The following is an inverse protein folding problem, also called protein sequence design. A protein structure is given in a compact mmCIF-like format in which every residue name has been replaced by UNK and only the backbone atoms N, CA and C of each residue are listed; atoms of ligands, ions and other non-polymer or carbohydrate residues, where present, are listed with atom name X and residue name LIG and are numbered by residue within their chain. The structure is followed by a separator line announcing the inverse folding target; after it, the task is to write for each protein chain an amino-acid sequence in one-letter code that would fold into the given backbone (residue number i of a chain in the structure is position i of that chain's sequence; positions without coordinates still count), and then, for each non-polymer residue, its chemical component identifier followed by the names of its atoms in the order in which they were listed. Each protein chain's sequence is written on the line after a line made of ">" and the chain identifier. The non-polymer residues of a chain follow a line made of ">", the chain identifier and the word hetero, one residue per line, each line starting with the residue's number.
data_IF_910134511527
#
_entry.id   IF_910134511527
#
_cell.length_a   1.000
_cell.length_b   1.000
_cell.length_c   1.000
_cell.angle_alpha   90.00
_cell.angle_beta   90.00
_cell.angle_gamma   90.00
#
_symmetry.space_group_name_H-M   'P 1'
#
loop_
_entity.id
_entity.type
_entity.pdbx_description
1 polymer ?
2 polymer ?
3 non-polymer ?
4 non-polymer ?
5 non-polymer ?
6 non-polymer ?
7 non-polymer ?
8 non-polymer ?
9 water ?
#
# COMPACT_ATOMS: atom_id res chain seq x y z
N UNK A 9 -7.00 15.18 -16.73
CA UNK A 9 -6.07 15.70 -15.74
C UNK A 9 -4.63 15.73 -16.28
N UNK A 10 -3.77 16.45 -15.57
CA UNK A 10 -2.33 16.43 -15.85
C UNK A 10 -1.59 15.51 -14.91
N UNK A 11 -2.31 14.75 -14.08
CA UNK A 11 -1.66 13.88 -13.10
C UNK A 11 -0.89 12.76 -13.77
N UNK A 12 0.32 12.50 -13.28
CA UNK A 12 1.08 11.36 -13.75
C UNK A 12 0.43 10.08 -13.25
N UNK A 13 0.51 9.02 -14.06
CA UNK A 13 -0.08 7.74 -13.66
C UNK A 13 0.96 6.66 -13.91
N UNK A 14 1.01 5.64 -13.07
CA UNK A 14 2.03 4.61 -13.20
C UNK A 14 1.44 3.22 -13.15
N UNK A 15 2.14 2.28 -13.77
CA UNK A 15 1.85 0.85 -13.61
C UNK A 15 3.14 0.19 -13.18
N UNK A 16 3.06 -0.67 -12.15
CA UNK A 16 4.25 -1.38 -11.65
C UNK A 16 3.98 -2.87 -11.55
N UNK A 17 4.96 -3.68 -11.91
CA UNK A 17 5.02 -5.07 -11.47
C UNK A 17 6.09 -5.13 -10.38
N UNK A 18 5.77 -5.79 -9.28
CA UNK A 18 6.77 -5.92 -8.23
C UNK A 18 6.99 -7.40 -7.97
N UNK A 19 8.21 -7.69 -7.51
CA UNK A 19 8.59 -9.04 -7.12
C UNK A 19 9.34 -8.94 -5.79
N UNK A 20 9.06 -9.86 -4.88
CA UNK A 20 9.77 -9.96 -3.63
C UNK A 20 10.18 -11.41 -3.47
N UNK A 21 11.48 -11.67 -3.32
CA UNK A 21 11.84 -13.04 -3.01
C UNK A 21 12.92 -13.10 -1.96
N UNK A 22 12.92 -14.17 -1.20
CA UNK A 22 13.91 -14.27 -0.16
C UNK A 22 14.46 -15.68 -0.19
N UNK A 23 15.78 -15.78 -0.07
CA UNK A 23 16.45 -17.04 0.14
C UNK A 23 16.70 -17.19 1.63
N UNK A 24 16.07 -18.21 2.23
CA UNK A 24 16.27 -18.48 3.64
C UNK A 24 17.64 -19.12 3.85
N UNK A 25 18.01 -20.03 2.96
CA UNK A 25 19.33 -20.64 2.94
C UNK A 25 19.68 -20.92 1.49
N UNK A 26 20.80 -21.63 1.29
CA UNK A 26 21.34 -21.79 -0.06
C UNK A 26 20.37 -22.50 -1.00
N UNK A 27 19.47 -23.32 -0.47
CA UNK A 27 18.65 -24.16 -1.34
C UNK A 27 17.14 -23.95 -1.16
N UNK A 28 16.71 -22.90 -0.47
CA UNK A 28 15.28 -22.73 -0.23
C UNK A 28 14.93 -21.26 -0.33
N UNK A 29 13.94 -20.97 -1.16
CA UNK A 29 13.54 -19.60 -1.41
C UNK A 29 12.02 -19.54 -1.51
N UNK A 30 11.47 -18.35 -1.29
CA UNK A 30 10.07 -18.13 -1.56
C UNK A 30 9.92 -16.76 -2.19
N UNK A 31 8.82 -16.57 -2.89
CA UNK A 31 8.66 -15.35 -3.65
C UNK A 31 7.20 -15.02 -3.85
N UNK A 32 6.97 -13.75 -4.14
CA UNK A 32 5.65 -13.21 -4.40
C UNK A 32 5.76 -12.15 -5.48
N UNK A 33 4.68 -11.97 -6.22
CA UNK A 33 4.67 -10.90 -7.21
C UNK A 33 3.28 -10.36 -7.40
N UNK A 34 3.20 -9.14 -7.92
CA UNK A 34 1.91 -8.52 -8.12
C UNK A 34 2.02 -7.34 -9.07
N UNK A 35 0.87 -6.86 -9.52
CA UNK A 35 0.81 -5.72 -10.42
C UNK A 35 -0.12 -4.67 -9.85
N UNK A 36 0.30 -3.41 -9.99
CA UNK A 36 -0.31 -2.26 -9.33
C UNK A 36 -0.50 -1.12 -10.30
N UNK A 37 -1.71 -0.54 -10.30
CA UNK A 37 -2.01 0.67 -11.06
C UNK A 37 -2.10 1.79 -10.03
N UNK A 38 -1.11 2.69 -10.05
CA UNK A 38 -0.84 3.58 -8.93
C UNK A 38 -0.80 2.76 -7.64
N UNK A 39 -1.70 3.02 -6.68
CA UNK A 39 -1.70 2.27 -5.42
C UNK A 39 -2.70 1.12 -5.40
N UNK A 40 -3.41 0.88 -6.50
CA UNK A 40 -4.44 -0.14 -6.56
C UNK A 40 -3.85 -1.46 -7.07
N UNK A 41 -3.98 -2.53 -6.29
CA UNK A 41 -3.52 -3.81 -6.83
C UNK A 41 -4.48 -4.30 -7.89
N UNK A 42 -3.94 -4.59 -9.07
CA UNK A 42 -4.75 -5.08 -10.17
C UNK A 42 -4.45 -6.52 -10.54
N UNK A 43 -3.28 -7.03 -10.18
CA UNK A 43 -2.91 -8.38 -10.57
C UNK A 43 -2.17 -9.05 -9.44
N UNK A 44 -2.38 -10.37 -9.32
CA UNK A 44 -1.56 -11.21 -8.49
C UNK A 44 -0.83 -12.23 -9.35
N UNK A 45 -0.08 -13.08 -8.68
CA UNK A 45 0.67 -14.14 -9.34
C UNK A 45 0.44 -15.42 -8.54
N UNK A 46 0.00 -16.47 -9.22
CA UNK A 46 -0.12 -17.79 -8.61
C UNK A 46 1.17 -18.54 -8.90
N UNK A 47 1.99 -18.72 -7.87
CA UNK A 47 3.33 -19.26 -8.09
C UNK A 47 3.30 -20.75 -8.36
N UNK A 48 2.31 -21.47 -7.80
CA UNK A 48 2.16 -22.88 -8.09
C UNK A 48 2.01 -23.11 -9.59
N UNK A 49 0.92 -22.61 -10.17
CA UNK A 49 0.69 -22.77 -11.59
C UNK A 49 1.49 -21.79 -12.44
N UNK A 50 2.14 -20.82 -11.82
CA UNK A 50 2.89 -19.81 -12.54
C UNK A 50 2.04 -18.99 -13.50
N UNK A 51 0.94 -18.42 -13.02
CA UNK A 51 0.02 -17.73 -13.90
C UNK A 51 -0.45 -16.42 -13.27
N UNK A 52 -0.93 -15.52 -14.11
CA UNK A 52 -1.42 -14.22 -13.65
C UNK A 52 -2.81 -14.36 -13.03
N UNK A 53 -3.02 -13.74 -11.87
CA UNK A 53 -4.32 -13.63 -11.25
C UNK A 53 -4.89 -12.26 -11.61
N UNK A 54 -6.06 -12.25 -12.25
CA UNK A 54 -6.70 -11.01 -12.67
C UNK A 54 -7.74 -10.62 -11.62
N UNK A 55 -7.46 -9.55 -10.87
CA UNK A 55 -8.24 -9.23 -9.69
C UNK A 55 -9.54 -8.50 -10.01
N UNK A 56 -9.64 -7.86 -11.18
CA UNK A 56 -10.83 -7.11 -11.55
C UNK A 56 -11.34 -7.61 -12.89
N UNK A 57 -12.62 -7.31 -13.17
CA UNK A 57 -13.19 -7.67 -14.46
C UNK A 57 -12.45 -7.00 -15.61
N UNK A 58 -11.83 -5.85 -15.35
CA UNK A 58 -11.17 -5.08 -16.38
C UNK A 58 -9.65 -5.27 -16.37
N UNK A 59 -9.15 -6.24 -15.60
CA UNK A 59 -7.71 -6.41 -15.41
C UNK A 59 -6.99 -6.89 -16.66
N UNK A 60 -7.69 -7.37 -17.67
CA UNK A 60 -6.97 -7.70 -18.90
C UNK A 60 -6.59 -6.47 -19.71
N UNK A 61 -7.07 -5.29 -19.35
CA UNK A 61 -6.52 -4.04 -19.88
C UNK A 61 -6.48 -3.96 -21.40
N UNK A 62 -7.51 -4.49 -22.05
CA UNK A 62 -7.65 -4.48 -23.50
C UNK A 62 -6.60 -5.32 -24.23
N UNK A 63 -5.75 -6.06 -23.51
CA UNK A 63 -4.86 -7.00 -24.17
C UNK A 63 -5.61 -8.27 -24.55
N UNK A 64 -5.20 -8.89 -25.65
CA UNK A 64 -5.81 -10.14 -26.05
C UNK A 64 -5.29 -11.29 -25.20
N UNK A 65 -6.05 -12.38 -25.17
CA UNK A 65 -5.62 -13.57 -24.43
C UNK A 65 -4.26 -14.07 -24.90
N UNK A 66 -3.97 -13.94 -26.21
CA UNK A 66 -2.68 -14.38 -26.73
C UNK A 66 -1.54 -13.49 -26.22
N UNK A 67 -1.74 -12.17 -26.22
CA UNK A 67 -0.71 -11.27 -25.68
C UNK A 67 -0.43 -11.60 -24.22
N UNK A 68 -1.49 -11.80 -23.43
CA UNK A 68 -1.33 -12.07 -22.00
C UNK A 68 -0.68 -13.41 -21.76
N UNK A 69 -1.02 -14.41 -22.58
CA UNK A 69 -0.40 -15.72 -22.42
C UNK A 69 1.08 -15.67 -22.75
N UNK A 70 1.45 -14.87 -23.76
CA UNK A 70 2.87 -14.69 -24.08
C UNK A 70 3.60 -13.98 -22.94
N UNK A 71 2.97 -12.96 -22.35
CA UNK A 71 3.57 -12.32 -21.18
C UNK A 71 3.77 -13.31 -20.03
N UNK A 72 2.77 -14.16 -19.80
CA UNK A 72 2.87 -15.18 -18.74
C UNK A 72 4.05 -16.11 -19.01
N UNK A 73 4.17 -16.58 -20.25
CA UNK A 73 5.29 -17.43 -20.63
C UNK A 73 6.61 -16.70 -20.39
N UNK A 74 6.66 -15.41 -20.70
CA UNK A 74 7.87 -14.62 -20.48
C UNK A 74 8.23 -14.58 -19.01
N UNK A 75 7.24 -14.33 -18.15
CA UNK A 75 7.50 -14.26 -16.71
C UNK A 75 7.98 -15.59 -16.18
N UNK A 76 7.39 -16.69 -16.66
CA UNK A 76 7.85 -18.00 -16.21
C UNK A 76 9.29 -18.27 -16.64
N UNK A 77 9.63 -17.88 -17.87
CA UNK A 77 11.01 -18.03 -18.34
C UNK A 77 11.97 -17.19 -17.51
N UNK A 78 11.55 -15.97 -17.18
CA UNK A 78 12.34 -15.12 -16.29
C UNK A 78 12.59 -15.81 -14.95
N UNK A 79 11.55 -16.40 -14.37
CA UNK A 79 11.71 -17.02 -13.06
C UNK A 79 12.62 -18.23 -13.11
N UNK A 80 12.50 -19.03 -14.18
CA UNK A 80 13.38 -20.17 -14.38
C UNK A 80 14.84 -19.74 -14.49
N UNK A 81 15.10 -18.74 -15.36
CA UNK A 81 16.46 -18.26 -15.52
C UNK A 81 17.03 -17.67 -14.26
N UNK A 82 16.23 -16.85 -13.55
CA UNK A 82 16.67 -16.26 -12.30
C UNK A 82 17.06 -17.33 -11.30
N UNK A 83 16.24 -18.38 -11.18
CA UNK A 83 16.52 -19.46 -10.24
C UNK A 83 17.82 -20.17 -10.58
N UNK A 84 17.98 -20.57 -11.85
CA UNK A 84 19.20 -21.28 -12.26
C UNK A 84 20.44 -20.43 -12.04
N UNK A 85 20.37 -19.14 -12.39
CA UNK A 85 21.54 -18.27 -12.25
C UNK A 85 21.90 -18.05 -10.79
N UNK A 86 20.90 -17.85 -9.92
CA UNK A 86 21.23 -17.70 -8.51
C UNK A 86 21.85 -18.98 -7.96
N UNK A 87 21.30 -20.14 -8.34
CA UNK A 87 21.87 -21.39 -7.84
C UNK A 87 23.30 -21.57 -8.29
N UNK A 88 23.61 -21.21 -9.54
CA UNK A 88 24.98 -21.40 -10.02
C UNK A 88 25.95 -20.42 -9.37
N UNK A 89 25.55 -19.16 -9.21
CA UNK A 89 26.43 -18.11 -8.71
C UNK A 89 26.21 -17.79 -7.23
N UNK A 90 25.75 -18.76 -6.46
CA UNK A 90 25.50 -18.52 -5.04
C UNK A 90 26.81 -18.27 -4.28
N UNK A 92 28.63 -19.78 -1.18
CA UNK A 92 27.47 -20.42 -0.58
C UNK A 92 27.53 -20.28 0.93
N UNK A 93 28.24 -19.25 1.40
CA UNK A 93 28.49 -19.09 2.82
C UNK A 93 27.20 -18.78 3.58
N UNK A 94 26.95 -19.53 4.66
CA UNK A 94 25.72 -19.38 5.44
C UNK A 94 25.59 -18.00 6.08
N UNK A 95 26.65 -17.19 6.09
CA UNK A 95 26.56 -15.86 6.69
C UNK A 95 25.77 -14.90 5.82
N UNK A 96 25.76 -15.13 4.50
CA UNK A 96 25.01 -14.29 3.59
C UNK A 96 23.52 -14.55 3.63
N UNK A 97 23.08 -15.61 4.27
CA UNK A 97 21.66 -15.92 4.32
C UNK A 97 21.10 -15.61 5.70
N UNK A 98 19.82 -15.25 5.79
CA UNK A 98 18.86 -15.05 4.70
C UNK A 98 19.13 -13.77 3.92
N UNK A 99 18.70 -13.67 2.66
CA UNK A 99 18.70 -12.37 2.00
C UNK A 99 17.39 -12.20 1.26
N UNK A 100 17.07 -10.95 0.92
CA UNK A 100 15.80 -10.61 0.30
C UNK A 100 16.04 -9.66 -0.86
N UNK A 101 15.39 -9.92 -1.97
CA UNK A 101 15.51 -9.10 -3.17
C UNK A 101 14.14 -8.52 -3.48
N UNK A 102 14.12 -7.25 -3.88
CA UNK A 102 12.91 -6.60 -4.34
C UNK A 102 13.14 -6.08 -5.74
N UNK A 103 12.15 -6.29 -6.62
CA UNK A 103 12.20 -5.79 -8.00
C UNK A 103 10.96 -4.94 -8.23
N UNK A 104 11.15 -3.80 -8.89
CA UNK A 104 10.04 -2.91 -9.21
C UNK A 104 10.25 -2.48 -10.64
N UNK A 105 9.34 -2.87 -11.53
CA UNK A 105 9.50 -2.57 -12.95
C UNK A 105 8.21 -2.00 -13.47
N UNK A 106 8.30 -1.06 -14.39
CA UNK A 106 7.04 -0.55 -14.89
C UNK A 106 7.25 0.76 -15.60
N UNK A 107 6.22 1.60 -15.53
CA UNK A 107 6.26 2.81 -16.33
C UNK A 107 5.43 3.90 -15.69
N UNK A 108 5.81 5.13 -15.99
CA UNK A 108 5.10 6.32 -15.56
C UNK A 108 4.76 7.10 -16.81
N UNK A 109 3.52 7.53 -16.90
CA UNK A 109 3.04 8.36 -17.99
C UNK A 109 2.94 9.79 -17.49
N UNK A 110 3.70 10.68 -18.11
CA UNK A 110 3.73 12.09 -17.76
C UNK A 110 2.56 12.82 -18.42
N UNK A 111 2.37 14.07 -18.01
CA UNK A 111 1.13 14.78 -18.34
C UNK A 111 0.93 14.95 -19.85
N UNK A 112 2.01 15.08 -20.61
CA UNK A 112 1.86 15.23 -22.05
C UNK A 112 1.75 13.93 -22.83
N UNK A 113 1.85 12.79 -22.16
CA UNK A 113 1.87 11.51 -22.83
C UNK A 113 3.24 10.88 -22.97
N UNK A 114 4.29 11.53 -22.47
CA UNK A 114 5.62 10.95 -22.60
C UNK A 114 5.78 9.79 -21.63
N UNK A 115 6.16 8.60 -22.10
CA UNK A 115 6.37 7.47 -21.20
C UNK A 115 7.77 7.47 -20.62
N UNK A 116 7.88 6.94 -19.40
CA UNK A 116 9.18 6.76 -18.77
C UNK A 116 9.17 5.37 -18.15
N UNK A 117 10.08 4.51 -18.56
CA UNK A 117 10.15 3.17 -18.03
C UNK A 117 11.20 3.07 -16.93
N UNK A 118 11.02 2.13 -16.01
CA UNK A 118 12.00 1.94 -14.96
C UNK A 118 12.05 0.46 -14.59
N UNK A 119 13.19 0.08 -14.03
CA UNK A 119 13.42 -1.28 -13.58
C UNK A 119 14.48 -1.15 -12.52
N UNK A 120 14.08 -1.33 -11.26
CA UNK A 120 14.94 -1.04 -10.13
C UNK A 120 14.95 -2.26 -9.25
N UNK A 121 16.10 -2.54 -8.64
CA UNK A 121 16.27 -3.72 -7.79
C UNK A 121 16.89 -3.28 -6.47
N UNK A 122 16.43 -3.90 -5.37
CA UNK A 122 17.01 -3.72 -4.05
C UNK A 122 17.45 -5.07 -3.49
N UNK A 123 18.49 -5.01 -2.68
CA UNK A 123 19.03 -6.17 -1.98
C UNK A 123 19.11 -5.81 -0.50
N UNK A 124 18.45 -6.62 0.34
CA UNK A 124 18.40 -6.40 1.78
C UNK A 124 18.00 -4.97 2.11
N UNK A 125 17.02 -4.45 1.37
CA UNK A 125 16.44 -3.16 1.64
C UNK A 125 17.23 -1.98 1.15
N UNK A 126 18.32 -2.20 0.42
CA UNK A 126 19.12 -1.10 -0.14
C UNK A 126 19.13 -1.19 -1.66
N UNK A 127 19.22 -0.03 -2.31
CA UNK A 127 19.37 0.00 -3.78
C UNK A 127 20.48 -0.94 -4.20
N UNK A 128 20.21 -1.75 -5.23
CA UNK A 128 21.21 -2.64 -5.80
C UNK A 128 21.60 -2.22 -7.21
N UNK A 129 20.63 -2.05 -8.09
CA UNK A 129 20.92 -1.67 -9.47
C UNK A 129 19.65 -1.15 -10.12
N UNK A 130 19.82 -0.51 -11.28
CA UNK A 130 18.65 -0.09 -12.05
C UNK A 130 18.99 -0.15 -13.53
N UNK A 131 17.94 -0.07 -14.34
CA UNK A 131 18.09 -0.11 -15.79
C UNK A 131 17.98 1.31 -16.30
N UNK A 132 19.03 1.80 -16.97
CA UNK A 132 19.10 3.17 -17.44
C UNK A 132 19.40 3.13 -18.94
N UNK A 133 18.49 3.69 -19.74
CA UNK A 133 18.54 3.56 -21.20
C UNK A 133 18.63 2.08 -21.59
N UNK A 134 19.83 1.60 -21.97
CA UNK A 134 20.00 0.19 -22.31
C UNK A 134 21.08 -0.50 -21.48
N UNK A 135 21.44 0.09 -20.33
CA UNK A 135 22.53 -0.39 -19.50
C UNK A 135 22.04 -0.71 -18.10
N UNK A 136 22.50 -1.82 -17.55
CA UNK A 136 22.29 -2.10 -16.13
C UNK A 136 23.35 -1.38 -15.31
N UNK A 137 22.92 -0.46 -14.45
CA UNK A 137 23.80 0.44 -13.72
C UNK A 137 23.80 0.01 -12.25
N UNK A 138 24.94 -0.32 -11.68
CA UNK A 138 24.99 -0.70 -10.27
C UNK A 138 24.90 0.52 -9.37
N UNK A 139 24.21 0.36 -8.24
CA UNK A 139 24.23 1.39 -7.23
C UNK A 139 25.60 1.43 -6.56
N UNK A 140 26.19 2.61 -6.39
CA UNK A 140 27.49 2.66 -5.70
C UNK A 140 27.46 2.01 -4.34
N UNK A 141 26.43 2.30 -3.55
CA UNK A 141 26.32 1.77 -2.20
C UNK A 141 26.24 0.26 -2.12
N UNK A 142 25.91 -0.41 -3.23
CA UNK A 142 25.82 -1.87 -3.17
C UNK A 142 27.10 -2.55 -3.64
N UNK A 143 28.15 -1.77 -3.90
CA UNK A 143 29.50 -2.33 -4.03
C UNK A 143 29.63 -3.49 -5.00
N UNK A 144 30.48 -4.45 -4.63
CA UNK A 144 30.88 -5.45 -5.62
C UNK A 144 29.74 -6.35 -6.03
N UNK A 145 28.82 -6.68 -5.11
CA UNK A 145 27.66 -7.46 -5.50
C UNK A 145 26.91 -6.77 -6.64
N UNK A 146 26.64 -5.47 -6.48
CA UNK A 146 25.92 -4.78 -7.54
C UNK A 146 26.70 -4.87 -8.84
N UNK A 147 28.01 -4.67 -8.76
CA UNK A 147 28.83 -4.72 -9.97
C UNK A 147 28.75 -6.10 -10.59
N UNK A 148 28.83 -7.14 -9.75
CA UNK A 148 28.77 -8.49 -10.27
C UNK A 148 27.47 -8.73 -11.01
N UNK A 149 26.35 -8.31 -10.41
CA UNK A 149 25.09 -8.64 -11.03
C UNK A 149 24.97 -7.89 -12.35
N UNK A 150 25.43 -6.63 -12.36
CA UNK A 150 25.29 -5.86 -13.58
C UNK A 150 26.19 -6.43 -14.67
N UNK A 151 27.35 -6.97 -14.26
CA UNK A 151 28.22 -7.58 -15.26
C UNK A 151 27.48 -8.72 -15.96
N UNK A 152 26.87 -9.60 -15.15
CA UNK A 152 26.12 -10.71 -15.75
C UNK A 152 25.04 -10.19 -16.67
N UNK A 153 24.32 -9.15 -16.23
CA UNK A 153 23.20 -8.69 -17.04
C UNK A 153 23.69 -7.97 -18.28
N UNK A 154 24.84 -7.29 -18.20
CA UNK A 154 25.26 -6.47 -19.33
C UNK A 154 25.97 -7.28 -20.40
N UNK A 155 26.54 -8.43 -20.04
CA UNK A 155 27.41 -9.17 -20.95
C UNK A 155 26.94 -10.57 -21.28
N UNK A 156 26.05 -11.16 -20.49
CA UNK A 156 25.61 -12.52 -20.73
C UNK A 156 24.14 -12.67 -21.11
N UNK A 157 23.30 -11.63 -20.95
CA UNK A 157 21.91 -11.70 -21.40
C UNK A 157 21.57 -10.45 -22.19
N UNK A 158 21.92 -10.46 -23.48
CA UNK A 158 21.58 -9.33 -24.35
C UNK A 158 20.12 -9.36 -24.76
N UNK A 159 19.60 -10.56 -25.05
CA UNK A 159 18.19 -10.70 -25.35
C UNK A 159 17.33 -10.25 -24.19
N UNK A 160 17.75 -10.55 -22.96
CA UNK A 160 17.03 -10.10 -21.78
C UNK A 160 16.97 -8.57 -21.74
N UNK A 161 18.11 -7.92 -21.95
CA UNK A 161 18.13 -6.46 -21.94
C UNK A 161 17.15 -5.88 -22.96
N UNK A 162 17.17 -6.41 -24.19
CA UNK A 162 16.27 -5.89 -25.22
C UNK A 162 14.80 -6.13 -24.83
N UNK A 163 14.49 -7.32 -24.32
CA UNK A 163 13.13 -7.62 -23.92
C UNK A 163 12.66 -6.68 -22.81
N UNK A 164 13.51 -6.42 -21.82
CA UNK A 164 13.12 -5.53 -20.72
C UNK A 164 12.92 -4.10 -21.24
N UNK A 165 13.78 -3.66 -22.16
CA UNK A 165 13.62 -2.34 -22.74
C UNK A 165 12.24 -2.19 -23.37
N UNK A 166 11.85 -3.18 -24.18
CA UNK A 166 10.56 -3.08 -24.87
C UNK A 166 9.39 -3.23 -23.91
N UNK A 167 9.55 -4.03 -22.86
CA UNK A 167 8.46 -4.20 -21.90
C UNK A 167 8.18 -2.92 -21.15
N UNK A 168 9.22 -2.24 -20.66
CA UNK A 168 8.96 -1.08 -19.83
C UNK A 168 8.71 0.18 -20.64
N UNK A 169 9.22 0.27 -21.88
CA UNK A 169 9.04 1.49 -22.67
C UNK A 169 7.82 1.48 -23.56
N UNK A 170 7.36 0.29 -23.96
CA UNK A 170 6.28 0.17 -24.93
C UNK A 170 5.11 -0.65 -24.41
N UNK A 171 5.36 -1.90 -23.97
CA UNK A 171 4.26 -2.73 -23.53
C UNK A 171 3.57 -2.12 -22.32
N UNK A 172 4.37 -1.68 -21.34
CA UNK A 172 3.82 -1.15 -20.10
C UNK A 172 2.90 0.07 -20.30
N UNK A 173 3.29 1.13 -21.01
CA UNK A 173 2.34 2.25 -21.18
C UNK A 173 1.08 1.84 -21.92
N UNK A 174 1.20 0.97 -22.92
CA UNK A 174 0.03 0.49 -23.65
C UNK A 174 -0.91 -0.28 -22.72
N UNK A 175 -0.36 -1.15 -21.88
CA UNK A 175 -1.17 -1.87 -20.92
C UNK A 175 -1.81 -0.94 -19.89
N UNK A 176 -1.03 -0.02 -19.33
CA UNK A 176 -1.54 0.94 -18.35
C UNK A 176 -2.75 1.68 -18.89
N UNK A 177 -2.63 2.23 -20.10
CA UNK A 177 -3.75 2.98 -20.66
C UNK A 177 -4.93 2.08 -20.97
N UNK A 178 -4.67 0.85 -21.43
CA UNK A 178 -5.75 -0.08 -21.63
C UNK A 178 -6.49 -0.42 -20.36
N UNK A 179 -5.76 -0.51 -19.23
CA UNK A 179 -6.40 -0.74 -17.95
C UNK A 179 -7.29 0.42 -17.55
N UNK A 180 -6.78 1.64 -17.72
CA UNK A 180 -7.58 2.81 -17.39
C UNK A 180 -8.86 2.85 -18.21
N UNK A 181 -8.76 2.52 -19.50
CA UNK A 181 -9.96 2.51 -20.35
C UNK A 181 -10.90 1.39 -19.94
N UNK A 182 -10.41 0.16 -19.84
CA UNK A 182 -11.28 -0.96 -19.47
C UNK A 182 -11.92 -0.72 -18.12
N UNK A 183 -11.22 -0.06 -17.21
CA UNK A 183 -11.71 0.14 -15.87
C UNK A 183 -12.32 1.52 -15.66
N UNK A 184 -12.75 2.20 -16.74
CA UNK A 184 -13.13 3.60 -16.62
C UNK A 184 -14.25 3.82 -15.61
N UNK A 185 -15.21 2.90 -15.51
CA UNK A 185 -16.30 3.12 -14.56
C UNK A 185 -15.84 2.96 -13.11
N UNK A 186 -14.76 2.22 -12.89
CA UNK A 186 -14.19 2.11 -11.56
C UNK A 186 -13.27 3.27 -11.25
N UNK A 187 -12.38 3.61 -12.19
CA UNK A 187 -11.37 4.65 -11.97
C UNK A 187 -12.01 6.02 -11.76
N UNK A 188 -13.16 6.27 -12.38
CA UNK A 188 -13.78 7.58 -12.35
C UNK A 188 -14.89 7.67 -11.32
N UNK A 189 -15.02 6.66 -10.47
CA UNK A 189 -16.13 6.62 -9.53
C UNK A 189 -15.93 7.62 -8.41
N UNK A 190 -17.05 7.97 -7.77
CA UNK A 190 -17.07 8.83 -6.60
C UNK A 190 -17.71 8.04 -5.48
N UNK A 191 -17.06 8.00 -4.32
CA UNK A 191 -17.61 7.27 -3.17
C UNK A 191 -17.65 8.25 -2.01
N UNK A 192 -18.85 8.42 -1.45
CA UNK A 192 -19.02 9.42 -0.39
C UNK A 192 -18.52 8.89 0.94
N UNK A 193 -17.77 9.69 1.69
CA UNK A 193 -17.34 9.29 3.02
C UNK A 193 -18.46 9.45 4.03
N UNK A 194 -18.27 8.78 5.16
CA UNK A 194 -18.99 9.13 6.37
C UNK A 194 -18.00 9.67 7.38
N UNK A 195 -18.51 10.35 8.40
CA UNK A 195 -17.62 10.94 9.37
C UNK A 195 -18.22 10.71 10.75
N UNK A 196 -17.34 10.65 11.74
CA UNK A 196 -17.82 10.57 13.12
C UNK A 196 -16.76 11.11 14.06
N UNK A 197 -17.19 11.47 15.27
CA UNK A 197 -16.27 12.01 16.27
C UNK A 197 -15.96 11.01 17.37
N UNK A 198 -14.78 11.14 17.94
CA UNK A 198 -14.41 10.37 19.12
C UNK A 198 -13.39 11.15 19.95
N UNK A 199 -13.11 10.65 21.14
CA UNK A 199 -12.03 11.20 21.94
C UNK A 199 -10.75 10.42 21.70
N UNK A 200 -9.64 11.13 21.59
CA UNK A 200 -8.35 10.51 21.42
C UNK A 200 -7.63 10.39 22.74
N UNK A 201 -6.36 9.97 22.70
CA UNK A 201 -5.61 9.86 23.96
C UNK A 201 -5.47 11.22 24.62
N UNK A 202 -5.66 11.23 25.93
CA UNK A 202 -5.62 12.45 26.73
C UNK A 202 -4.31 13.20 26.49
N UNK A 203 -4.36 14.47 26.06
CA UNK A 203 -3.14 15.27 25.96
C UNK A 203 -2.53 15.61 27.30
N UNK A 204 -3.32 15.63 28.37
CA UNK A 204 -2.83 15.98 29.68
C UNK A 204 -4.01 16.31 30.57
N UNK A 205 -3.74 16.53 31.86
CA UNK A 205 -4.83 16.91 32.78
C UNK A 205 -5.53 18.18 32.29
N UNK A 206 -6.86 18.14 32.32
CA UNK A 206 -7.61 19.31 31.91
C UNK A 206 -7.55 19.60 30.43
N UNK A 207 -7.16 18.61 29.61
CA UNK A 207 -7.11 18.78 28.16
C UNK A 207 -7.82 17.60 27.49
N UNK A 208 -8.30 17.83 26.27
CA UNK A 208 -9.01 16.83 25.49
C UNK A 208 -8.36 16.72 24.12
N UNK A 209 -8.41 15.52 23.57
CA UNK A 209 -8.02 15.26 22.18
C UNK A 209 -9.29 14.96 21.39
N UNK A 210 -9.66 15.86 20.49
CA UNK A 210 -10.85 15.67 19.67
C UNK A 210 -10.43 15.00 18.37
N UNK A 211 -11.19 13.99 17.94
CA UNK A 211 -10.85 13.23 16.75
C UNK A 211 -12.03 13.24 15.80
N UNK A 212 -11.77 13.61 14.56
CA UNK A 212 -12.76 13.54 13.49
C UNK A 212 -12.30 12.46 12.53
N UNK A 213 -13.08 11.38 12.43
CA UNK A 213 -12.79 10.27 11.55
C UNK A 213 -13.57 10.47 10.25
N UNK A 214 -12.90 10.30 9.11
CA UNK A 214 -13.54 10.41 7.81
C UNK A 214 -13.19 9.14 7.07
N UNK A 215 -14.20 8.35 6.69
CA UNK A 215 -13.94 6.99 6.21
C UNK A 215 -14.79 6.67 4.98
N UNK A 216 -14.17 5.96 4.04
CA UNK A 216 -14.90 5.45 2.89
C UNK A 216 -14.94 6.37 1.70
N UNK A 217 -14.03 7.33 1.60
CA UNK A 217 -14.07 8.23 0.46
C UNK A 217 -13.15 7.75 -0.68
N UNK A 218 -13.56 8.08 -1.90
CA UNK A 218 -12.75 7.89 -3.09
C UNK A 218 -13.24 8.92 -4.10
N UNK A 219 -12.36 9.61 -4.83
CA UNK A 219 -10.89 9.48 -4.81
C UNK A 219 -10.27 10.13 -3.57
N UNK A 220 -8.96 10.10 -3.55
CA UNK A 220 -8.18 10.42 -2.36
C UNK A 220 -8.21 11.88 -1.94
N UNK A 221 -8.27 12.87 -2.84
CA UNK A 221 -8.28 14.27 -2.38
C UNK A 221 -9.45 14.55 -1.44
N UNK A 222 -9.15 15.12 -0.28
CA UNK A 222 -10.18 15.36 0.74
C UNK A 222 -9.77 16.57 1.56
N UNK A 223 -10.74 17.25 2.14
CA UNK A 223 -10.43 18.38 3.00
C UNK A 223 -11.18 18.16 4.31
N UNK A 224 -10.46 18.21 5.42
CA UNK A 224 -11.03 18.01 6.75
C UNK A 224 -10.38 19.02 7.69
N UNK A 225 -11.17 19.70 8.51
CA UNK A 225 -10.61 20.70 9.41
C UNK A 225 -11.49 20.81 10.65
N UNK A 226 -10.86 21.07 11.79
CA UNK A 226 -11.59 21.50 12.97
C UNK A 226 -11.80 23.01 12.91
N UNK A 227 -13.01 23.45 13.23
CA UNK A 227 -13.49 24.81 12.99
C UNK A 227 -14.16 25.35 14.24
N UNK A 228 -14.07 26.66 14.42
CA UNK A 228 -15.00 27.37 15.31
C UNK A 228 -15.70 28.36 14.39
N UNK A 229 -16.93 28.03 14.00
CA UNK A 229 -17.61 28.83 12.99
C UNK A 229 -16.84 28.74 11.68
N UNK A 230 -16.56 29.89 11.10
CA UNK A 230 -15.80 29.90 9.85
C UNK A 230 -14.30 29.94 10.07
N UNK A 231 -13.82 29.90 11.30
CA UNK A 231 -12.40 30.01 11.59
C UNK A 231 -11.78 28.63 11.73
N UNK A 232 -10.75 28.34 10.92
CA UNK A 232 -10.02 27.09 11.03
C UNK A 232 -9.17 27.07 12.28
N UNK A 233 -9.17 25.94 13.00
CA UNK A 233 -8.39 25.86 14.22
C UNK A 233 -6.94 25.48 13.92
N UNK A 234 -6.00 26.25 14.48
CA UNK A 234 -4.61 26.17 14.10
C UNK A 234 -3.91 24.90 14.60
N UNK A 235 -4.40 24.30 15.66
CA UNK A 235 -3.72 23.11 16.12
C UNK A 235 -4.08 21.84 15.40
N UNK A 236 -4.98 21.89 14.42
CA UNK A 236 -5.46 20.68 13.75
C UNK A 236 -4.30 19.91 13.15
N UNK A 237 -4.26 18.61 13.40
CA UNK A 237 -3.27 17.74 12.78
C UNK A 237 -3.98 16.70 11.94
N UNK A 238 -3.50 16.50 10.72
CA UNK A 238 -4.06 15.50 9.83
C UNK A 238 -3.19 14.27 9.86
N UNK A 239 -3.80 13.11 10.08
CA UNK A 239 -3.07 11.87 10.04
C UNK A 239 -2.76 11.47 8.62
N UNK A 240 -2.04 10.35 8.49
CA UNK A 240 -1.83 9.74 7.20
C UNK A 240 -3.15 9.28 6.61
N UNK A 241 -3.30 9.40 5.30
CA UNK A 241 -4.47 8.82 4.65
C UNK A 241 -4.21 7.33 4.52
N UNK A 242 -5.11 6.54 5.07
CA UNK A 242 -4.94 5.10 5.29
C UNK A 242 -5.93 4.32 4.43
N UNK A 243 -5.57 3.11 3.99
CA UNK A 243 -6.46 2.38 3.08
C UNK A 243 -7.56 1.61 3.80
N UNK A 244 -8.74 1.62 3.20
CA UNK A 244 -9.79 0.65 3.52
C UNK A 244 -9.74 -0.44 2.47
N UNK A 245 -10.38 -1.57 2.77
CA UNK A 245 -10.64 -2.52 1.70
C UNK A 245 -11.60 -1.89 0.69
N UNK A 246 -11.65 -2.46 -0.51
CA UNK A 246 -12.63 -1.99 -1.53
C UNK A 246 -12.22 -0.65 -2.11
N UNK A 247 -10.96 -0.28 -1.94
CA UNK A 247 -10.44 0.88 -2.65
C UNK A 247 -10.66 2.25 -2.04
N UNK A 248 -11.36 2.38 -0.92
CA UNK A 248 -11.62 3.70 -0.34
C UNK A 248 -10.55 4.03 0.72
N UNK A 249 -10.64 5.25 1.28
CA UNK A 249 -9.60 5.76 2.15
C UNK A 249 -10.18 6.21 3.49
N UNK A 250 -9.29 6.46 4.43
CA UNK A 250 -9.61 6.80 5.81
C UNK A 250 -8.64 7.87 6.28
N UNK A 251 -9.14 8.86 7.03
CA UNK A 251 -8.31 9.93 7.55
C UNK A 251 -8.82 10.36 8.91
N UNK A 252 -7.92 10.60 9.85
CA UNK A 252 -8.25 11.19 11.16
C UNK A 252 -7.70 12.60 11.22
N UNK A 253 -8.53 13.55 11.63
CA UNK A 253 -8.11 14.92 11.89
C UNK A 253 -8.28 15.16 13.38
N UNK A 254 -7.22 15.61 14.05
CA UNK A 254 -7.26 15.69 15.50
C UNK A 254 -6.93 17.10 15.97
N UNK A 255 -7.38 17.40 17.18
CA UNK A 255 -7.13 18.72 17.76
C UNK A 255 -7.05 18.57 19.27
N UNK A 256 -5.96 19.06 19.88
CA UNK A 256 -5.92 19.15 21.34
C UNK A 256 -6.46 20.49 21.81
N UNK A 257 -7.30 20.47 22.85
CA UNK A 257 -7.92 21.70 23.36
C UNK A 257 -8.01 21.61 24.87
N UNK A 258 -8.04 22.76 25.53
CA UNK A 258 -8.28 22.75 26.98
C UNK A 258 -9.74 22.43 27.29
N UNK A 259 -9.96 21.71 28.40
CA UNK A 259 -11.29 21.52 28.93
C UNK A 259 -11.91 22.87 29.25
N UNK A 260 -13.12 23.11 28.77
CA UNK A 260 -13.72 24.42 28.86
C UNK A 260 -13.52 25.29 27.64
N UNK A 261 -12.83 24.77 26.62
CA UNK A 261 -12.70 25.45 25.35
C UNK A 261 -13.11 24.59 24.16
N UNK A 262 -13.58 23.36 24.39
CA UNK A 262 -13.92 22.49 23.28
C UNK A 262 -15.32 22.76 22.76
N UNK A 263 -16.17 23.40 23.55
CA UNK A 263 -17.55 23.62 23.12
C UNK A 263 -17.60 24.62 21.99
N UNK A 264 -18.40 24.30 20.98
CA UNK A 264 -18.54 25.12 19.82
C UNK A 264 -17.67 24.70 18.66
N UNK A 265 -16.76 23.75 18.87
CA UNK A 265 -15.91 23.28 17.79
C UNK A 265 -16.63 22.22 16.97
N UNK A 266 -16.34 22.23 15.67
CA UNK A 266 -16.98 21.31 14.75
C UNK A 266 -15.94 20.79 13.77
N UNK A 267 -16.18 19.60 13.24
CA UNK A 267 -15.37 19.04 12.17
C UNK A 267 -16.12 19.27 10.87
N UNK A 268 -15.41 19.79 9.84
CA UNK A 268 -16.00 20.03 8.54
C UNK A 268 -15.24 19.23 7.49
N UNK A 269 -15.98 18.53 6.62
CA UNK A 269 -15.43 17.63 5.62
C UNK A 269 -15.94 18.07 4.26
N UNK A 270 -15.01 18.27 3.33
CA UNK A 270 -15.32 18.56 1.94
C UNK A 270 -14.72 17.45 1.08
N UNK A 271 -15.48 16.99 0.10
CA UNK A 271 -15.01 15.95 -0.80
C UNK A 271 -15.76 16.09 -2.11
N UNK A 272 -15.09 15.72 -3.21
CA UNK A 272 -15.71 15.83 -4.54
C UNK A 272 -17.06 15.11 -4.60
N UNK A 273 -17.22 14.00 -3.89
CA UNK A 273 -18.44 13.22 -3.97
C UNK A 273 -19.62 13.90 -3.30
N UNK A 274 -19.37 14.93 -2.49
CA UNK A 274 -20.43 15.50 -1.67
C UNK A 274 -21.24 16.56 -2.39
N UNK A 275 -20.85 16.96 -3.59
CA UNK A 275 -21.65 17.88 -4.41
C UNK A 275 -22.04 19.14 -3.63
N UNK A 276 -21.04 19.75 -3.00
CA UNK A 276 -21.24 21.00 -2.32
C UNK A 276 -21.79 20.92 -0.91
N UNK A 277 -22.27 19.77 -0.45
CA UNK A 277 -22.88 19.69 0.88
C UNK A 277 -21.89 19.08 1.87
N UNK A 278 -21.09 19.94 2.50
CA UNK A 278 -20.06 19.48 3.43
C UNK A 278 -20.68 18.73 4.61
N UNK A 279 -19.92 17.79 5.16
CA UNK A 279 -20.31 17.14 6.41
C UNK A 279 -19.83 18.02 7.55
N UNK A 280 -20.72 18.30 8.50
CA UNK A 280 -20.41 19.12 9.67
C UNK A 280 -20.87 18.37 10.92
N UNK A 281 -19.95 18.15 11.85
CA UNK A 281 -20.26 17.49 13.13
C UNK A 281 -19.75 18.33 14.28
N UNK A 282 -20.63 18.65 15.23
CA UNK A 282 -20.25 19.40 16.43
C UNK A 282 -19.80 18.47 17.55
N UNK A 283 -18.72 18.86 18.21
CA UNK A 283 -18.23 18.11 19.35
C UNK A 283 -19.24 18.17 20.49
N UNK A 284 -19.62 17.01 21.00
CA UNK A 284 -20.54 16.93 22.14
C UNK A 284 -19.86 16.51 23.41
N UNK A 285 -18.97 15.52 23.33
CA UNK A 285 -18.20 15.10 24.49
C UNK A 285 -19.11 14.80 25.66
N UNK A 286 -18.75 15.32 26.82
CA UNK A 286 -19.57 15.19 28.01
C UNK A 286 -20.43 16.41 28.27
N UNK A 287 -20.58 17.30 27.27
CA UNK A 287 -21.33 18.55 27.46
C UNK A 287 -22.81 18.32 27.64
N UNK A 288 -23.36 17.31 26.98
CA UNK A 288 -24.79 16.99 27.06
C UNK A 288 -25.02 16.03 28.22
N UNK A 289 -25.94 16.33 29.15
CA UNK A 289 -26.23 15.43 30.26
C UNK A 289 -26.95 14.15 29.81
N UNK B 4 19.53 -2.02 6.31
CA UNK B 4 19.33 -2.32 7.72
C UNK B 4 17.91 -2.88 7.92
N UNK B 5 17.55 -3.13 9.16
CA UNK B 5 16.23 -3.63 9.52
C UNK B 5 15.36 -2.51 10.07
N UNK B 6 14.12 -2.43 9.59
CA UNK B 6 13.20 -1.38 9.98
C UNK B 6 12.01 -1.98 10.73
N UNK B 7 11.62 -1.34 11.82
CA UNK B 7 10.59 -1.86 12.70
C UNK B 7 9.20 -1.44 12.20
N UNK B 8 8.21 -2.34 12.27
CA UNK B 8 6.88 -2.02 11.74
C UNK B 8 6.18 -0.95 12.55
N UNK B 9 5.50 -0.05 11.84
CA UNK B 9 4.49 0.85 12.39
C UNK B 9 3.11 0.19 12.26
N UNK B 10 2.26 0.39 13.27
CA UNK B 10 0.99 -0.34 13.34
C UNK B 10 -0.13 0.66 13.60
N UNK B 11 -1.14 0.67 12.73
CA UNK B 11 -2.30 1.54 12.94
C UNK B 11 -3.58 0.71 12.82
N UNK B 12 -4.46 0.85 13.81
CA UNK B 12 -5.71 0.09 13.88
C UNK B 12 -6.87 1.06 13.79
N UNK B 13 -7.87 0.71 12.99
CA UNK B 13 -8.99 1.65 12.79
C UNK B 13 -10.20 0.90 12.23
N UNK B 14 -11.39 1.37 12.56
CA UNK B 14 -12.58 0.71 12.06
C UNK B 14 -13.07 1.39 10.79
N UNK B 15 -13.75 0.61 9.95
CA UNK B 15 -14.30 1.14 8.72
C UNK B 15 -15.48 2.08 8.99
N UNK B 16 -16.27 1.76 9.99
CA UNK B 16 -17.48 2.49 10.34
C UNK B 16 -17.42 2.87 11.82
N UNK B 17 -18.22 3.84 12.25
CA UNK B 17 -18.30 4.12 13.70
C UNK B 17 -18.71 2.87 14.45
N UNK B 18 -18.10 2.65 15.60
CA UNK B 18 -18.40 1.47 16.40
C UNK B 18 -19.79 1.60 17.00
N UNK B 19 -20.63 0.60 16.76
CA UNK B 19 -21.96 0.52 17.36
C UNK B 19 -22.17 -0.92 17.81
N UNK B 20 -22.44 -1.11 19.10
CA UNK B 20 -22.61 -2.45 19.65
C UNK B 20 -23.67 -3.22 18.88
N UNK B 21 -23.31 -4.43 18.46
CA UNK B 21 -24.24 -5.30 17.76
C UNK B 21 -24.29 -5.11 16.26
N UNK B 22 -23.66 -4.08 15.70
CA UNK B 22 -23.72 -3.80 14.28
C UNK B 22 -22.46 -4.28 13.59
N UNK B 23 -22.62 -4.92 12.43
CA UNK B 23 -21.49 -5.44 11.68
C UNK B 23 -20.61 -4.30 11.18
N UNK B 24 -19.30 -4.50 11.19
CA UNK B 24 -18.29 -3.48 10.93
C UNK B 24 -17.07 -4.19 10.38
N UNK B 25 -16.02 -3.43 10.06
CA UNK B 25 -14.73 -4.01 9.68
C UNK B 25 -13.63 -3.37 10.50
N UNK B 26 -12.70 -4.19 10.95
CA UNK B 26 -11.52 -3.73 11.69
C UNK B 26 -10.32 -3.84 10.76
N UNK B 27 -9.58 -2.74 10.60
CA UNK B 27 -8.39 -2.64 9.77
C UNK B 27 -7.14 -2.54 10.63
N UNK B 28 -6.07 -3.17 10.17
CA UNK B 28 -4.75 -3.02 10.75
C UNK B 28 -3.78 -2.77 9.61
N UNK B 29 -3.16 -1.59 9.59
CA UNK B 29 -2.23 -1.22 8.54
C UNK B 29 -0.83 -1.25 9.12
N UNK B 30 0.02 -2.11 8.57
CA UNK B 30 1.36 -2.34 9.12
C UNK B 30 2.34 -1.89 8.05
N UNK B 31 3.21 -0.95 8.39
CA UNK B 31 4.02 -0.32 7.34
C UNK B 31 5.43 -0.03 7.81
N UNK B 32 6.30 0.28 6.86
CA UNK B 32 7.64 0.73 7.18
C UNK B 32 8.61 -0.33 7.66
N UNK B 33 8.34 -1.61 7.43
CA UNK B 33 9.18 -2.64 7.98
C UNK B 33 10.09 -3.27 6.92
N UNK B 34 11.19 -3.84 7.40
CA UNK B 34 12.13 -4.61 6.59
C UNK B 34 12.95 -5.51 7.50
N UNK B 35 13.13 -6.79 7.16
CA UNK B 35 12.69 -7.48 5.94
C UNK B 35 11.20 -7.83 5.98
N UNK B 36 10.70 -8.51 4.94
CA UNK B 36 9.27 -8.72 4.83
C UNK B 36 8.75 -9.81 5.76
N UNK B 37 9.62 -10.71 6.23
CA UNK B 37 9.17 -11.73 7.17
C UNK B 37 8.49 -11.09 8.38
N UNK B 38 7.21 -11.44 8.60
CA UNK B 38 6.44 -10.78 9.64
C UNK B 38 5.29 -11.69 10.03
N UNK B 39 4.82 -11.55 11.27
CA UNK B 39 3.61 -12.25 11.71
C UNK B 39 2.63 -11.19 12.20
N UNK B 40 1.57 -10.96 11.44
CA UNK B 40 0.50 -10.03 11.81
C UNK B 40 -0.73 -10.86 12.08
N UNK B 41 -1.39 -10.61 13.21
CA UNK B 41 -2.64 -11.30 13.54
C UNK B 41 -3.62 -10.29 14.09
N UNK B 42 -4.87 -10.38 13.68
CA UNK B 42 -5.93 -9.65 14.35
C UNK B 42 -6.44 -10.53 15.49
N UNK B 43 -6.74 -9.93 16.64
CA UNK B 43 -7.10 -10.68 17.84
C UNK B 43 -8.46 -10.24 18.36
N UNK B 44 -9.22 -11.22 18.85
CA UNK B 44 -10.44 -11.00 19.64
C UNK B 44 -10.23 -11.66 20.98
N UNK B 45 -10.30 -10.85 22.05
CA UNK B 45 -10.06 -11.30 23.42
C UNK B 45 -8.75 -12.08 23.54
N UNK B 46 -7.71 -11.56 22.87
CA UNK B 46 -6.38 -12.14 22.93
C UNK B 46 -6.16 -13.35 22.05
N UNK B 47 -7.16 -13.77 21.28
CA UNK B 47 -7.08 -14.99 20.48
C UNK B 47 -7.09 -14.63 19.00
N UNK B 48 -6.32 -15.36 18.22
CA UNK B 48 -6.16 -15.05 16.81
C UNK B 48 -7.49 -15.20 16.06
N UNK B 49 -7.75 -14.27 15.14
CA UNK B 49 -8.93 -14.35 14.26
C UNK B 49 -8.53 -15.01 12.94
N UNK B 50 -9.23 -16.08 12.57
CA UNK B 50 -8.89 -16.81 11.35
C UNK B 50 -9.44 -16.13 10.10
N UNK B 51 -10.68 -15.64 10.14
CA UNK B 51 -11.32 -15.04 8.98
C UNK B 51 -10.84 -13.60 8.81
N UNK B 52 -9.60 -13.47 8.36
CA UNK B 52 -9.04 -12.18 8.03
C UNK B 52 -8.67 -12.20 6.55
N UNK B 53 -8.54 -11.02 6.00
CA UNK B 53 -8.03 -10.83 4.66
C UNK B 53 -6.85 -9.88 4.72
N UNK B 54 -5.94 -10.00 3.78
CA UNK B 54 -4.78 -9.12 3.76
C UNK B 54 -4.39 -8.82 2.33
N UNK B 55 -3.82 -7.64 2.12
CA UNK B 55 -3.32 -7.26 0.81
C UNK B 55 -2.08 -8.08 0.47
N UNK B 56 -1.81 -8.16 -0.83
CA UNK B 56 -0.54 -8.75 -1.20
C UNK B 56 0.58 -7.81 -0.79
N UNK B 57 1.73 -8.40 -0.49
CA UNK B 57 2.85 -7.62 0.01
C UNK B 57 3.25 -6.54 -1.00
N UNK B 58 3.48 -5.33 -0.50
CA UNK B 58 3.91 -4.21 -1.34
C UNK B 58 4.98 -3.43 -0.60
N UNK B 59 5.55 -2.42 -1.26
CA UNK B 59 6.60 -1.64 -0.62
C UNK B 59 6.63 -0.24 -1.21
N UNK B 60 7.19 0.67 -0.43
CA UNK B 60 7.23 2.07 -0.81
C UNK B 60 8.55 2.39 -1.52
N UNK B 61 8.76 3.66 -1.83
CA UNK B 61 9.94 4.03 -2.59
C UNK B 61 11.23 3.81 -1.81
N UNK B 62 11.18 3.86 -0.47
CA UNK B 62 12.36 3.54 0.32
C UNK B 62 12.54 2.03 0.52
N UNK B 63 11.76 1.22 -0.19
CA UNK B 63 11.78 -0.24 -0.19
C UNK B 63 11.20 -0.85 1.08
N UNK B 64 10.72 -0.06 2.04
CA UNK B 64 10.09 -0.66 3.21
C UNK B 64 8.71 -1.19 2.84
N UNK B 65 8.30 -2.26 3.52
CA UNK B 65 7.11 -3.02 3.17
C UNK B 65 5.87 -2.48 3.86
N UNK B 66 4.71 -2.79 3.30
CA UNK B 66 3.46 -2.50 3.99
C UNK B 66 2.38 -3.52 3.62
N UNK B 67 1.45 -3.73 4.55
CA UNK B 67 0.33 -4.67 4.44
C UNK B 67 -0.91 -4.05 5.07
N UNK B 68 -2.07 -4.29 4.46
CA UNK B 68 -3.36 -3.99 5.09
C UNK B 68 -4.06 -5.30 5.44
N UNK B 69 -4.49 -5.42 6.70
CA UNK B 69 -5.33 -6.49 7.18
C UNK B 69 -6.73 -5.96 7.49
N UNK B 70 -7.75 -6.77 7.26
CA UNK B 70 -9.08 -6.38 7.70
C UNK B 70 -9.90 -7.62 7.99
N UNK B 71 -10.89 -7.45 8.85
CA UNK B 71 -11.74 -8.55 9.25
C UNK B 71 -13.12 -8.00 9.57
N UNK B 72 -14.16 -8.78 9.27
CA UNK B 72 -15.52 -8.40 9.63
C UNK B 72 -15.76 -8.75 11.07
N UNK B 73 -16.29 -7.81 11.85
CA UNK B 73 -16.53 -8.08 13.26
C UNK B 73 -17.78 -7.33 13.69
N UNK B 74 -18.37 -7.79 14.80
CA UNK B 74 -19.49 -7.10 15.41
C UNK B 74 -19.06 -6.63 16.78
N UNK B 75 -18.83 -5.34 16.99
CA UNK B 75 -18.36 -4.86 18.29
C UNK B 75 -19.42 -5.05 19.37
N UNK B 76 -18.97 -5.41 20.57
CA UNK B 76 -19.82 -5.46 21.75
C UNK B 76 -19.08 -4.79 22.90
N UNK B 77 -19.82 -4.55 23.99
CA UNK B 77 -19.21 -3.88 25.14
C UNK B 77 -18.12 -4.74 25.78
N UNK B 78 -18.26 -6.07 25.74
CA UNK B 78 -17.32 -6.92 26.45
C UNK B 78 -16.12 -7.36 25.60
N UNK B 79 -16.20 -7.27 24.27
CA UNK B 79 -15.14 -7.80 23.41
C UNK B 79 -14.03 -6.79 23.20
N UNK B 80 -12.78 -7.27 23.27
CA UNK B 80 -11.60 -6.46 23.03
C UNK B 80 -10.89 -6.95 21.77
N UNK B 81 -10.59 -6.03 20.86
CA UNK B 81 -9.94 -6.36 19.61
C UNK B 81 -8.57 -5.69 19.52
N UNK B 82 -7.66 -6.32 18.77
CA UNK B 82 -6.31 -5.80 18.73
C UNK B 82 -5.62 -6.30 17.47
N UNK B 83 -4.48 -5.70 17.20
CA UNK B 83 -3.59 -6.13 16.12
C UNK B 83 -2.25 -6.47 16.76
N UNK B 84 -1.75 -7.67 16.51
CA UNK B 84 -0.52 -8.15 17.11
C UNK B 84 0.50 -8.38 15.98
N UNK B 85 1.71 -7.87 16.17
CA UNK B 85 2.76 -7.96 15.17
C UNK B 85 4.03 -8.51 15.80
N UNK B 86 4.62 -9.52 15.19
CA UNK B 86 5.97 -9.95 15.53
C UNK B 86 6.87 -9.82 14.32
N UNK B 87 8.13 -9.49 14.58
CA UNK B 87 9.08 -9.15 13.53
C UNK B 87 10.47 -9.28 14.13
N UNK B 88 11.47 -9.45 13.28
CA UNK B 88 12.83 -9.68 13.78
C UNK B 88 13.33 -8.48 14.57
N UNK B 89 12.80 -7.30 14.30
CA UNK B 89 13.23 -6.08 14.97
C UNK B 89 12.61 -5.91 16.34
N UNK B 90 11.58 -6.69 16.66
CA UNK B 90 10.86 -6.54 17.92
C UNK B 90 11.37 -7.55 18.93
N UNK B 91 11.66 -7.09 20.15
CA UNK B 91 12.09 -8.01 21.20
C UNK B 91 10.94 -8.90 21.66
N UNK B 92 9.72 -8.42 21.58
CA UNK B 92 8.51 -9.17 21.89
C UNK B 92 7.41 -8.73 20.95
N UNK B 93 6.40 -9.55 20.72
CA UNK B 93 5.28 -9.11 19.89
C UNK B 93 4.67 -7.83 20.41
N UNK B 94 4.33 -6.94 19.49
CA UNK B 94 3.69 -5.67 19.80
C UNK B 94 2.18 -5.82 19.59
N UNK B 95 1.41 -5.44 20.60
CA UNK B 95 -0.05 -5.51 20.51
C UNK B 95 -0.59 -4.10 20.60
N UNK B 96 -1.35 -3.71 19.58
CA UNK B 96 -2.02 -2.41 19.51
C UNK B 96 -3.50 -2.69 19.63
N UNK B 97 -4.11 -2.25 20.73
CA UNK B 97 -5.54 -2.45 20.92
C UNK B 97 -6.35 -1.44 20.13
N UNK B 98 -7.52 -1.85 19.68
CA UNK B 98 -8.47 -0.92 19.07
C UNK B 98 -9.34 -0.33 20.17
N UNK B 99 -9.54 0.98 20.12
CA UNK B 99 -10.44 1.67 21.04
C UNK B 99 -11.41 2.50 20.22
N UNK B 100 -12.70 2.26 20.41
CA UNK B 100 -13.75 3.05 19.79
C UNK B 100 -13.77 4.47 20.37
X LIG C 1 16.39 -24.15 4.34
X LIG C 1 16.55 -25.43 5.18
X LIG C 1 15.25 -26.24 5.17
X LIG C 1 14.06 -25.37 5.54
X LIG C 1 14.02 -24.15 4.62
X LIG C 1 12.88 -23.19 4.90
X LIG C 1 18.84 -26.36 5.24
X LIG C 1 18.98 -25.70 6.60
X LIG C 1 17.64 -26.19 4.64
X LIG C 1 15.41 -27.33 6.05
X LIG C 1 12.89 -26.14 5.40
X LIG C 1 15.24 -23.46 4.75
X LIG C 1 12.87 -22.77 6.24
X LIG C 1 19.74 -27.00 4.75
X LIG D 1 5.26 -0.08 -6.45
X LIG D 1 4.98 1.35 -5.99
X LIG D 1 3.52 1.69 -5.65
X LIG D 1 2.59 0.54 -5.22
X LIG D 1 3.52 2.70 -4.62
X LIG D 1 3.50 4.01 -5.25
X LIG D 1 2.26 4.13 -6.12
X LIG D 1 2.11 5.83 -6.77
X LIG D 1 0.71 6.09 -7.28
X LIG D 1 2.93 5.98 -8.03
X LIG D 1 2.51 6.81 -5.68
X LIG D 1 3.11 -0.86 -5.52
X LIG D 1 3.97 -0.83 -6.78
X LIG E 1 -6.18 4.69 -11.55
X LIG E 1 -6.39 5.98 -10.76
X LIG E 1 -6.21 5.88 -9.24
X LIG E 1 -6.49 4.51 -8.60
X LIG E 1 -4.88 6.32 -8.85
X LIG E 1 -4.89 7.66 -8.28
X LIG E 1 -6.29 8.03 -7.80
X LIG E 1 -6.25 8.64 -6.10
X LIG E 1 -7.64 8.62 -5.52
X LIG E 1 -5.90 10.11 -6.14
X LIG E 1 -5.30 7.84 -5.24
X LIG E 1 -6.06 3.35 -9.47
X LIG E 1 -6.72 3.47 -10.82
X LIG F 1 12.76 -16.64 -8.07
X LIG F 1 11.61 -17.66 -8.13
X LIG F 1 11.00 -17.88 -6.75
X LIG F 1 12.05 -18.26 -5.73
X LIG F 1 10.01 -18.93 -6.86
X LIG F 1 9.41 -19.21 -5.56
X LIG F 1 7.92 -19.46 -5.73
X LIG F 1 7.25 -20.18 -4.20
X LIG F 1 5.77 -20.43 -4.31
X LIG F 1 7.99 -21.45 -3.86
X LIG F 1 7.29 -19.21 -3.05
X LIG F 1 13.23 -17.29 -5.69
X LIG F 1 13.83 -17.04 -7.07
X LIG G 1 7.06 -4.90 -16.73
X LIG G 1 1.46 -8.06 -15.61
X LIG G 1 0.96 -8.13 -14.17
X LIG G 1 5.96 -4.24 -17.57
X LIG G 1 0.35 -7.76 -16.59
X LIG G 1 1.35 -9.44 -13.55
X LIG G 1 6.47 -13.89 -9.58
X LIG G 1 4.92 -5.26 -18.04
X LIG G 1 0.94 -7.22 -17.89
X LIG G 1 1.86 -9.29 -12.11
X LIG G 1 3.68 -4.58 -18.63
X LIG G 1 2.17 -6.34 -17.64
X LIG G 1 2.46 -10.60 -11.62
X LIG G 1 2.55 -5.56 -18.90
X LIG G 1 3.94 -10.74 -11.97
X LIG G 1 4.73 -11.17 -10.75
X LIG G 1 6.70 -15.49 -7.65
X LIG G 1 7.11 -14.12 -8.21
X LIG G 1 6.17 -12.40 -12.16
X LIG G 1 5.92 -12.10 -11.03
X LIG G 1 6.68 -12.57 -9.95
X LIG G 1 8.51 -14.12 -8.34
X LIG G 1 7.84 -16.10 -7.10
X LIG H 1 9.04 -7.37 -15.67
X LIG H 1 9.42 -8.47 -14.69
X LIG H 1 10.69 -9.16 -15.17
X LIG H 1 10.49 -9.66 -16.60
X LIG H 1 11.82 -9.99 -17.25
X LIG H 1 11.55 -10.86 -18.48
X LIG H 1 12.80 -10.93 -19.37
X LIG H 1 13.49 -12.29 -19.21
X LIG H 1 13.08 -13.22 -20.36
X LIG H 1 13.99 -12.99 -21.57
X LIG I 1 27.32 -12.80 -7.83
X LIG I 1 25.87 -13.27 -7.73
X LIG I 1 25.23 -13.25 -9.12
X LIG I 1 23.73 -13.57 -9.01
X LIG I 1 23.11 -13.56 -10.41
X LIG I 1 21.60 -13.42 -10.32
X LIG I 1 21.09 -12.51 -11.43
X LIG I 1 20.77 -13.31 -12.68
X LIG I 1 19.54 -12.76 -13.39
X LIG I 1 19.10 -13.72 -14.51
X LIG I 1 17.85 -13.20 -15.22
X LIG I 1 17.43 -14.16 -16.32
X LIG J 1 15.83 -9.28 -16.01
X LIG J 1 16.53 -9.57 -14.70
X LIG J 1 16.54 -8.39 -13.78
X LIG J 1 17.27 -8.57 -12.47
X LIG J 1 16.74 -9.66 -11.59
X LIG J 1 17.21 -9.61 -10.16
X LIG J 1 18.70 -9.60 -10.00
X LIG J 1 19.16 -9.60 -8.55
X LIG J 1 19.87 -10.86 -8.12
X LIG J 1 20.42 -10.81 -6.71
X LIG J 1 21.31 -11.96 -6.34
X LIG J 1 21.89 -11.89 -4.95
X LIG J 1 22.93 -12.95 -4.64
X LIG J 1 23.42 -12.97 -3.21
X LIG J 1 24.51 -13.96 -2.90
X LIG J 1 25.84 -13.68 -3.58
#
# INVERSE_FOLDING_TARGET
>A
DAATGADASQEHVSFHVIQIFSFVNQSWARGQGSGWLDELQTHGWDSESGTIIFLHQWSKGQFSNEELSDLELLFRFYLFGLTREIQDHASQDYSKYPFEVQVKAGCELHSGGSPEGFFQVAFNGLDLLSFQQTTWVPSPGCGSLAQSVCHLLNHQYEGVTETVYNLIRSTCPRFLLGLLDAGKMYVHRQVRPEAWLSSGPSPGPGRLQLVCHVSGFYPKPVWVMWMRGEQEQQGTQLGDILPNANGTWYLRATLDVADGEAAGLSCRVKHSSLEGQDIILYWRGSLVPR
>B
DAAIQRTPKIQVYSRHPAENGKSNFLNCYVSGFHPSDIEVDLLKNGERIEKVEHSDLSFSKDWSFYLLYYTEFTPTEKDEYACRVNHVTLSQPKIVKWDRDMGSLVP
>C hetero
1 NAG C1 C2 C3 C4 C5 C6 C7 C8 N2 O3 O4 O5 O6 O7
>D hetero
1 KZF C3' C2' C1' C6' N C1 C2 S O1 O2 O3 C5' C4'
>E hetero
1 KZF C3' C2' C1' C6' N C1 C2 S O1 O2 O3 C5' C4'
>F hetero
1 KZF C3' C2' C1' C6' N C1 C2 S O1 O2 O3 C5' C4'
>G hetero
1 EKG C19 C8 C7 C15 C9 C6 C21 C14 C10 C5 C13 C11 C4 C12 C3 C2 C24 C22 O19 C1 O20 O23 O25
>H hetero
1 D10 C1 C2 C3 C4 C5 C6 C7 C8 C9 C10
>I hetero
1 D12 C1 C2 C3 C4 C5 C6 C7 C8 C9 C10 C11 C12
>J hetero
1 R16 C27 C28 C29 C30 C31 C32 C33 C34 C35 C36 C37 C38 C39 C40 C41 C42
#
